data_IF_600360004092
#
_entry.id   IF_600360004092
#
_cell.length_a   1.000
_cell.length_b   1.000
_cell.length_c   1.000
_cell.angle_alpha   90.00
_cell.angle_beta   90.00
_cell.angle_gamma   90.00
#
_symmetry.space_group_name_H-M   'P 1'
#
loop_
_entity.id
_entity.type
_entity.pdbx_description
1 polymer ?
#
# COMPACT_ATOMS: atom_id res chain seq x y z
N UNK A 1 36.19 15.20 0.14
CA UNK A 1 35.60 13.69 0.30
C UNK A 1 34.37 14.02 -0.95
N UNK A 2 34.14 13.39 -2.07
CA UNK A 2 33.01 13.51 -2.87
C UNK A 2 31.72 12.93 -2.27
N UNK A 3 30.87 14.05 -2.33
CA UNK A 3 29.49 13.86 -1.82
C UNK A 3 28.88 12.94 -3.14
N UNK A 4 29.26 13.23 -4.59
CA UNK A 4 29.16 11.93 -5.57
C UNK A 4 29.39 10.81 -5.15
N UNK A 5 30.79 10.27 -4.68
CA UNK A 5 31.35 8.99 -4.26
C UNK A 5 30.10 8.29 -3.13
N UNK A 6 29.72 9.42 -2.30
CA UNK A 6 28.35 8.88 -1.11
C UNK A 6 27.43 8.31 -1.84
N UNK A 7 26.84 9.53 -2.57
CA UNK A 7 25.53 9.22 -3.86
C UNK A 7 25.61 7.84 -4.39
N UNK A 8 26.60 7.27 -4.72
CA UNK A 8 27.08 6.37 -5.88
C UNK A 8 27.15 5.06 -5.11
N UNK A 9 27.51 5.47 -3.98
CA UNK A 9 27.95 3.85 -3.07
C UNK A 9 26.14 3.65 -2.37
N UNK A 10 25.40 3.75 -2.16
CA UNK A 10 24.39 4.38 -1.57
C UNK A 10 23.21 4.06 -2.16
N UNK A 11 23.41 3.68 -3.91
CA UNK A 11 22.02 3.27 -4.53
C UNK A 11 22.35 1.22 -4.57
N UNK A 12 21.60 0.89 -3.95
CA UNK A 12 21.42 -0.26 -3.29
C UNK A 12 21.69 -0.87 -4.78
N UNK A 13 22.27 -2.07 -5.03
CA UNK A 13 22.11 -3.03 -6.25
C UNK A 13 20.88 -3.36 -6.50
N UNK A 14 20.22 -3.01 -7.35
CA UNK A 14 19.13 -2.98 -7.94
C UNK A 14 18.86 -4.58 -8.83
N UNK A 15 18.41 -5.71 -8.10
CA UNK A 15 18.63 -7.02 -8.70
C UNK A 15 18.04 -6.85 -9.74
N UNK A 16 19.17 -7.09 -11.45
CA UNK A 16 19.29 -7.65 -12.83
C UNK A 16 18.95 -8.96 -13.43
N UNK A 17 18.34 -9.10 -13.70
CA UNK A 17 18.52 -10.56 -14.50
C UNK A 17 18.60 -10.72 -16.18
N UNK A 18 19.79 -11.18 -16.33
CA UNK A 18 19.94 -10.66 -18.31
C UNK A 18 20.03 -12.58 -18.91
N UNK A 19 19.20 -12.52 -19.54
CA UNK A 19 19.33 -14.06 -20.62
C UNK A 19 19.16 -13.31 -21.90
N UNK A 20 19.99 -14.01 -22.37
CA UNK A 20 19.80 -13.50 -24.41
C UNK A 20 19.79 -11.88 -24.45
N UNK A 21 18.85 -11.03 -25.17
CA UNK A 21 18.53 -9.85 -25.14
C UNK A 21 17.41 -9.54 -24.46
N UNK A 22 17.07 -10.02 -23.42
CA UNK A 22 15.87 -10.01 -22.45
C UNK A 22 16.55 -9.89 -20.84
N UNK A 23 16.50 -8.51 -20.82
CA UNK A 23 16.84 -7.43 -19.35
C UNK A 23 15.78 -7.79 -18.73
N UNK A 24 15.74 -8.39 -16.97
CA UNK A 24 14.61 -8.29 -16.38
C UNK A 24 15.18 -7.49 -14.91
N UNK A 25 14.24 -6.02 -14.53
CA UNK A 25 15.04 -5.24 -13.65
C UNK A 25 14.13 -5.08 -12.28
N UNK A 26 14.64 -5.19 -10.86
CA UNK A 26 13.52 -5.22 -10.02
C UNK A 26 13.67 -3.73 -9.87
N UNK A 27 12.08 -2.95 -9.86
CA UNK A 27 11.93 -1.37 -9.84
C UNK A 27 11.90 -1.24 -7.81
N UNK A 28 13.17 -0.68 -7.63
CA UNK A 28 12.96 -0.10 -6.00
C UNK A 28 11.99 1.36 -5.72
N UNK A 29 11.01 1.02 -5.29
CA UNK A 29 9.96 2.34 -5.34
C UNK A 29 9.42 2.74 -4.09
N UNK A 30 9.71 3.22 -3.34
CA UNK A 30 8.96 3.64 -2.03
C UNK A 30 7.74 4.52 -2.49
N UNK A 31 7.51 5.68 -3.58
CA UNK A 31 6.64 6.29 -3.68
C UNK A 31 5.74 5.85 -4.93
N UNK A 32 4.72 6.30 -5.08
CA UNK A 32 3.64 5.86 -6.40
C UNK A 32 4.32 6.88 -7.51
N UNK A 33 4.77 8.18 -7.67
CA UNK A 33 5.70 9.03 -8.24
C UNK A 33 6.64 8.57 -9.21
N UNK A 34 7.39 7.97 -8.13
CA UNK A 34 8.50 7.11 -8.83
C UNK A 34 8.09 6.11 -9.99
N UNK A 35 7.31 5.45 -9.70
CA UNK A 35 6.91 4.16 -10.80
C UNK A 35 6.08 5.39 -11.81
N UNK A 36 5.19 6.29 -11.62
CA UNK A 36 5.17 7.17 -12.38
C UNK A 36 5.81 7.57 -13.09
N UNK A 37 6.97 8.38 -13.19
CA UNK A 37 8.25 7.99 -14.10
C UNK A 37 8.76 7.31 -14.56
N UNK A 38 9.07 6.07 -14.17
CA UNK A 38 10.02 5.11 -15.13
C UNK A 38 8.72 4.87 -15.59
N UNK A 39 7.28 4.59 -15.81
CA UNK A 39 6.47 4.27 -16.68
C UNK A 39 6.53 5.25 -17.79
N UNK A 40 6.54 6.67 -17.77
CA UNK A 40 6.60 7.91 -18.84
C UNK A 40 8.23 7.85 -19.35
N UNK A 41 9.27 6.89 -18.60
CA UNK A 41 10.54 7.16 -19.48
C UNK A 41 10.54 6.16 -20.50
N UNK A 42 9.34 4.57 -20.19
CA UNK A 42 9.32 3.55 -21.45
C UNK A 42 8.13 4.17 -22.39
N UNK A 43 7.79 5.41 -22.15
CA UNK A 43 6.38 6.27 -23.12
C UNK A 43 5.19 5.65 -23.28
N UNK A 44 4.58 5.27 -21.87
CA UNK A 44 3.75 5.15 -21.25
C UNK A 44 2.95 6.35 -21.10
N UNK A 45 1.84 6.53 -21.88
CA UNK A 45 0.67 7.71 -21.65
C UNK A 45 1.06 7.94 -20.47
N UNK A 46 0.57 9.80 -19.93
CA UNK A 46 0.35 10.43 -18.36
C UNK A 46 -0.63 9.53 -17.92
N UNK A 47 -1.96 9.63 -18.88
CA UNK A 47 -2.66 8.76 -18.24
C UNK A 47 -2.74 7.81 -17.46
N UNK A 48 -1.87 6.83 -18.37
CA UNK A 48 -2.31 5.56 -17.94
C UNK A 48 -0.98 5.22 -16.88
N UNK A 49 0.29 6.17 -16.72
CA UNK A 49 0.45 5.97 -15.31
C UNK A 49 0.31 6.78 -14.54
N UNK A 50 -0.31 7.83 -14.98
CA UNK A 50 -1.30 8.32 -13.42
C UNK A 50 -2.15 7.35 -12.53
N UNK A 51 -2.98 6.73 -13.66
CA UNK A 51 -3.93 5.39 -12.92
C UNK A 51 -3.11 4.43 -12.39
N UNK A 52 -1.57 3.31 -13.46
CA UNK A 52 -0.84 2.33 -12.36
C UNK A 52 -0.50 2.76 -11.40
N UNK A 53 0.42 4.10 -11.18
CA UNK A 53 1.08 4.46 -10.12
C UNK A 53 0.55 4.15 -8.95
N UNK A 54 -0.62 3.76 -9.08
CA UNK A 54 -1.81 3.81 -7.67
C UNK A 54 -1.77 1.89 -7.36
N UNK A 55 -1.46 1.61 -7.95
CA UNK A 55 -1.02 -0.26 -7.95
C UNK A 55 0.15 -0.70 -8.02
N UNK A 56 1.76 0.26 -7.36
CA UNK A 56 2.79 0.27 -7.47
C UNK A 56 3.46 -0.24 -6.25
N UNK A 57 2.97 0.93 -5.22
CA UNK A 57 3.12 0.78 -4.18
C UNK A 57 2.22 0.18 -3.14
N UNK A 58 3.09 -1.19 -2.18
CA UNK A 58 2.28 -1.86 -0.98
C UNK A 58 2.41 -0.99 0.20
N UNK A 59 1.18 -0.97 0.80
CA UNK A 59 0.30 -0.30 2.56
C UNK A 59 0.59 -1.78 3.05
N UNK A 60 1.57 -1.23 4.70
CA UNK A 60 1.24 -2.44 5.46
C UNK A 60 0.40 -1.37 6.54
N UNK A 61 -0.63 -1.46 6.80
CA UNK A 61 -1.54 -0.58 7.83
C UNK A 61 -2.05 -1.29 9.06
N UNK A 62 -1.75 -1.06 10.55
CA UNK A 62 -1.73 -1.99 11.64
C UNK A 62 -3.52 -1.13 11.91
N UNK A 63 -4.34 -1.54 11.91
CA UNK A 63 -5.43 -0.78 12.97
C UNK A 63 -5.71 -2.07 14.09
N UNK A 64 -5.66 -1.33 15.20
CA UNK A 64 -5.92 -2.05 16.83
C UNK A 64 -7.79 -1.74 17.12
N UNK A 65 -8.00 -2.35 18.05
CA UNK A 65 -9.06 -2.54 18.84
C UNK A 65 -10.78 -2.80 17.73
N UNK A 66 -10.22 -3.44 16.81
CA UNK A 66 -11.79 -3.22 16.36
C UNK A 66 -12.89 -4.97 16.25
N UNK A 67 -13.46 -4.61 16.60
CA UNK A 67 -14.57 -6.29 16.70
C UNK A 67 -14.12 -7.43 15.24
N UNK A 68 -13.94 -8.27 16.07
CA UNK A 68 -14.18 -9.84 15.16
C UNK A 68 -15.05 -9.60 14.08
N UNK A 69 -16.42 -9.31 13.88
CA UNK A 69 -16.74 -9.20 12.80
C UNK A 69 -16.61 -7.67 12.14
N UNK A 70 -15.54 -6.89 12.42
CA UNK A 70 -15.34 -5.75 11.47
C UNK A 70 -14.05 -6.06 11.27
N UNK A 71 -13.08 -7.23 12.01
CA UNK A 71 -12.06 -7.37 11.43
C UNK A 71 -12.16 -8.30 10.32
N UNK A 72 -13.14 -9.40 10.20
CA UNK A 72 -13.62 -10.25 9.01
C UNK A 72 -13.88 -9.33 8.12
N UNK A 73 -14.99 -8.47 8.26
CA UNK A 73 -15.34 -7.99 7.13
C UNK A 73 -14.19 -6.72 6.41
N UNK A 74 -13.28 -6.60 6.60
CA UNK A 74 -12.47 -6.05 5.91
C UNK A 74 -11.40 -6.83 5.58
N UNK A 75 -11.03 -8.34 6.12
CA UNK A 75 -10.65 -9.56 5.87
C UNK A 75 -11.77 -9.84 3.93
N UNK A 76 -12.39 -9.84 4.25
CA UNK A 76 -13.31 -10.38 3.38
C UNK A 76 -13.53 -9.24 2.19
N UNK A 77 -13.63 -8.11 2.53
CA UNK A 77 -13.54 -6.99 1.55
C UNK A 77 -12.02 -6.69 0.62
N UNK A 78 -10.85 -7.15 1.79
CA UNK A 78 -9.50 -7.38 1.31
C UNK A 78 -9.54 -8.29 0.17
N UNK A 79 -9.82 -9.45 0.39
CA UNK A 79 -9.14 -10.53 -0.49
C UNK A 79 -10.34 -10.25 -1.79
N UNK A 80 -11.32 -9.68 -1.82
CA UNK A 80 -12.21 -9.26 -3.01
C UNK A 80 -11.62 -8.37 -3.95
N UNK A 81 -10.50 -7.60 -3.60
CA UNK A 81 -9.45 -6.88 -4.13
C UNK A 81 -8.14 -7.27 -4.43
N UNK A 82 -7.63 -8.55 -4.09
CA UNK A 82 -7.02 -8.58 -4.58
C UNK A 82 -5.63 -8.47 -3.47
N UNK A 83 -5.94 -7.62 -2.33
CA UNK A 83 -5.29 -7.52 -1.09
C UNK A 83 -5.47 -8.51 -0.18
N UNK A 84 -4.61 -8.27 1.22
CA UNK A 84 -5.21 -9.40 2.30
C UNK A 84 -5.67 -8.16 3.66
N UNK A 85 -5.55 -8.88 4.63
CA UNK A 85 -5.77 -8.43 6.17
C UNK A 85 -5.22 -9.58 7.09
N UNK A 86 -3.77 -9.26 7.63
CA UNK A 86 -3.71 -10.50 9.12
C UNK A 86 -4.68 -9.85 10.26
N UNK A 87 -5.05 -11.21 11.10
CA UNK A 87 -6.42 -11.21 11.75
C UNK A 87 -5.73 -12.38 12.84
N UNK A 88 -5.62 -12.38 14.15
CA UNK A 88 -5.27 -13.62 15.05
C UNK A 88 -6.39 -14.48 15.08
N UNK A 89 -5.94 -15.54 15.15
CA UNK A 89 -6.61 -17.04 15.05
C UNK A 89 -8.17 -16.84 16.09
N UNK A 90 -8.11 -16.51 17.02
CA UNK A 90 -9.07 -16.04 17.97
C UNK A 90 -10.32 -15.38 16.77
N UNK A 91 -9.88 -14.35 16.55
CA UNK A 91 -11.21 -13.42 15.87
C UNK A 91 -11.78 -14.63 14.72
N UNK A 92 -11.19 -15.19 14.35
CA UNK A 92 -11.85 -15.82 13.27
C UNK A 92 -13.25 -16.97 13.74
N UNK A 93 -12.42 -17.44 15.00
CA UNK A 93 -13.23 -18.35 16.03
C UNK A 93 -15.11 -17.47 16.64
N UNK A 94 -14.24 -16.62 16.47
CA UNK A 94 -15.04 -15.17 17.32
C UNK A 94 -14.86 -15.73 19.03
N UNK A 95 -14.13 -16.14 19.19
CA UNK A 95 -13.45 -16.20 20.82
C UNK A 95 -12.51 -14.95 21.23
N UNK A 96 -12.92 -13.72 20.31
CA UNK A 96 -12.31 -12.39 21.21
C UNK A 96 -13.15 -11.69 20.34
N UNK A 97 -13.85 -10.51 21.45
CA UNK A 97 -14.49 -9.32 21.65
C UNK A 97 -13.66 -8.17 20.53
N UNK A 98 -12.50 -7.89 20.85
CA UNK A 98 -11.86 -7.38 20.15
C UNK A 98 -10.56 -7.83 19.29
N UNK A 99 -9.59 -7.46 18.23
CA UNK A 99 -8.69 -7.57 17.56
C UNK A 99 -8.00 -6.69 16.95
N UNK A 100 -6.58 -6.50 16.86
CA UNK A 100 -6.06 -6.18 16.13
C UNK A 100 -5.32 -6.46 14.72
N UNK A 101 -5.49 -5.75 13.19
CA UNK A 101 -5.36 -6.67 12.28
C UNK A 101 -4.53 -5.51 11.28
N UNK A 102 -3.67 -6.41 10.77
CA UNK A 102 -2.49 -5.51 9.23
C UNK A 102 -3.34 -6.02 8.24
N UNK A 103 -3.56 -4.94 7.57
CA UNK A 103 -4.13 -4.58 6.07
C UNK A 103 -3.07 -4.15 5.40
N UNK A 104 -2.77 -5.20 4.20
CA UNK A 104 -1.71 -5.74 3.44
C UNK A 104 -2.53 -5.15 1.81
N UNK A 105 -2.05 -4.39 1.19
CA UNK A 105 -2.30 -4.21 -0.04
C UNK A 105 -2.19 -2.66 -0.72
N UNK A 106 -1.93 -2.72 -2.20
CA UNK A 106 -1.43 -1.32 -2.95
C UNK A 106 -2.66 0.37 -2.50
N UNK A 107 -2.12 0.91 -2.92
CA UNK A 107 -3.14 2.02 -2.16
C UNK A 107 -4.34 2.33 -3.47
N UNK A 108 -4.25 1.54 -4.75
CA UNK A 108 -5.29 1.27 -5.05
C UNK A 108 -6.66 0.36 -4.38
N UNK A 109 -6.04 -0.81 -3.76
CA UNK A 109 -6.96 -1.52 -3.38
C UNK A 109 -7.38 -0.95 -1.69
N UNK A 110 -6.57 -0.16 -1.28
CA UNK A 110 -6.98 0.44 -0.03
C UNK A 110 -8.40 1.80 -0.06
N UNK A 111 -8.04 2.42 -1.02
CA UNK A 111 -8.81 3.68 -1.64
C UNK A 111 -10.09 2.90 -2.08
N UNK A 112 -10.32 1.59 -2.76
CA UNK A 112 -11.53 0.65 -3.02
C UNK A 112 -12.05 0.02 -1.83
N UNK A 113 -11.03 -0.37 -0.78
CA UNK A 113 -11.71 -0.68 0.58
C UNK A 113 -12.37 0.23 1.23
N UNK A 114 -11.88 1.24 1.23
CA UNK A 114 -12.35 2.93 1.87
C UNK A 114 -13.93 3.07 1.57
N UNK A 115 -14.20 2.91 0.02
CA UNK A 115 -15.35 3.25 -0.55
C UNK A 115 -16.06 2.57 -0.31
N UNK A 116 -16.01 1.23 -0.19
CA UNK A 116 -17.01 -0.01 0.15
C UNK A 116 -17.60 -0.05 2.07
N UNK A 117 -16.35 0.41 2.37
CA UNK A 117 -16.64 0.52 3.96
C UNK A 117 -17.54 1.39 4.58
N UNK A 118 -17.27 2.65 3.97
CA UNK A 118 -18.02 3.86 4.58
C UNK A 118 -19.30 3.79 4.54
N UNK A 119 -19.78 3.04 3.59
CA UNK A 119 -21.32 2.99 3.57
C UNK A 119 -21.95 1.68 4.21
N UNK A 120 -20.96 1.29 5.14
CA UNK A 120 -21.86 -0.19 6.34
C UNK A 120 -21.62 0.64 7.29
N UNK A 121 -22.71 -0.69 7.96
CA UNK A 121 -23.11 -0.41 9.71
C UNK A 121 -21.69 -0.53 10.74
N UNK A 122 -21.96 -0.72 11.41
CA UNK A 122 -20.71 -0.23 13.52
C UNK A 122 -19.73 1.04 12.92
N UNK A 123 -18.57 0.50 13.31
CA UNK A 123 -17.69 1.66 13.28
C UNK A 123 -16.83 1.51 11.73
N UNK A 124 -17.05 0.64 10.85
CA UNK A 124 -16.59 0.68 9.58
C UNK A 124 -16.71 2.01 9.18
N UNK A 125 -17.35 3.04 9.06
CA UNK A 125 -17.22 4.54 8.61
C UNK A 125 -16.80 5.47 9.24
N UNK A 126 -15.71 5.42 10.43
CA UNK A 126 -15.13 5.71 11.23
C UNK A 126 -13.57 5.29 10.97
N UNK A 127 -13.62 3.74 10.53
CA UNK A 127 -12.66 3.00 10.04
C UNK A 127 -11.75 3.49 8.70
N UNK A 128 -13.34 3.57 7.94
CA UNK A 128 -13.00 4.40 6.42
C UNK A 128 -12.58 5.66 6.35
N UNK A 129 -12.75 6.84 7.32
CA UNK A 129 -12.41 7.60 7.83
C UNK A 129 -10.92 8.13 8.06
N UNK A 130 -10.62 7.43 9.04
CA UNK A 130 -9.09 7.00 9.63
C UNK A 130 -8.49 6.51 8.42
N UNK A 131 -8.78 5.62 7.67
CA UNK A 131 -7.85 5.02 6.70
C UNK A 131 -7.56 6.01 5.25
N UNK A 132 -8.23 7.17 5.66
CA UNK A 132 -8.46 8.14 4.32
C UNK A 132 -7.42 9.11 4.77
N UNK A 133 -7.51 9.77 5.80
CA UNK A 133 -7.14 10.79 6.51
C UNK A 133 -5.48 10.35 6.79
N UNK A 134 -5.13 8.67 6.59
CA UNK A 134 -3.80 8.10 6.78
C UNK A 134 -3.34 8.28 5.96
N UNK A 135 -3.50 7.90 4.91
CA UNK A 135 -3.61 7.96 2.81
C UNK A 135 -3.07 9.59 2.72
N UNK A 136 -4.09 10.78 3.25
CA UNK A 136 -3.98 12.39 3.24
C UNK A 136 -2.35 12.59 3.42
N UNK A 137 -2.24 11.88 4.90
CA UNK A 137 -1.25 12.37 5.44
C UNK A 137 0.05 11.40 4.65
N UNK A 138 0.17 10.59 4.47
CA UNK A 138 1.51 9.54 3.83
C UNK A 138 1.94 10.22 2.60
N UNK A 139 0.66 10.92 2.63
CA UNK A 139 0.87 12.11 0.50
C UNK A 139 1.37 13.11 0.87
N UNK A 140 1.50 13.84 1.79
CA UNK A 140 2.24 15.08 2.46
C UNK A 140 3.39 14.96 2.30
N UNK A 141 4.02 16.21 2.13
CA UNK A 141 5.18 16.03 1.81
C UNK A 141 6.34 16.46 2.95
N UNK A 142 5.19 17.08 3.90
CA UNK A 142 5.72 17.16 5.63
C UNK A 142 6.28 15.71 6.16
N UNK A 143 5.63 14.55 5.40
CA UNK A 143 5.65 13.15 6.34
C UNK A 143 6.54 12.29 5.09
N UNK A 144 6.79 12.95 4.35
CA UNK A 144 7.76 12.33 3.33
C UNK A 144 9.27 12.43 3.40
N UNK A 145 9.68 13.74 4.08
CA UNK A 145 11.10 13.88 4.70
C UNK A 145 11.49 14.04 5.99
N UNK A 146 9.80 13.59 7.24
CA UNK A 146 10.86 13.09 8.66
C UNK A 146 10.84 11.88 8.79
N UNK A 147 11.78 10.91 7.78
CA UNK A 147 12.07 9.73 7.84
C UNK A 147 13.88 9.74 6.99
#
# INVERSE_FOLDING_TARGET
MDAIRVAEASRAKIPEVISGDHVAELLDNEYQDDCAYMMRSIRVTDSGSQVMKNKTVLLNILIRNITATEALIIKQEMLARGGDAALPREAVSHEVEKADIIITGTYLQIQRLIKKIKSQVRALPQIADMLSELLEKKNDTIFRYSR
#
